data_IF_883430484084
#
_entry.id   IF_883430484084
#
_cell.length_a   1.000
_cell.length_b   1.000
_cell.length_c   1.000
_cell.angle_alpha   90.00
_cell.angle_beta   90.00
_cell.angle_gamma   90.00
#
_symmetry.space_group_name_H-M   'P 1'
#
loop_
_entity.id
_entity.type
_entity.pdbx_description
1 polymer ?
#
# COMPACT_ATOMS: atom_id res chain seq x y z
N UNK A 1 -8.62 -16.38 16.98
CA UNK A 1 -7.88 -15.89 17.69
C UNK A 1 -7.18 -14.41 16.86
N UNK A 2 -7.62 -13.70 17.78
CA UNK A 2 -7.05 -12.48 17.36
C UNK A 2 -5.66 -12.30 16.66
N UNK A 3 -5.13 -12.19 15.41
CA UNK A 3 -4.04 -12.43 15.14
C UNK A 3 -3.25 -10.39 15.46
N UNK A 4 -2.43 -10.17 16.38
CA UNK A 4 -2.00 -9.08 16.94
C UNK A 4 -0.72 -9.57 16.53
N UNK A 5 -0.27 -8.72 15.44
CA UNK A 5 1.04 -8.32 15.16
C UNK A 5 1.17 -6.49 14.52
N UNK A 6 2.53 -6.16 15.73
CA UNK A 6 2.71 -4.95 14.73
C UNK A 6 3.26 -4.95 13.99
N UNK A 7 2.78 -3.53 13.40
CA UNK A 7 3.48 -3.14 11.90
C UNK A 7 5.24 -2.55 12.37
N UNK A 8 5.95 -3.12 11.50
CA UNK A 8 7.18 -3.03 11.78
C UNK A 8 7.46 -1.07 11.34
N UNK A 9 8.37 -1.16 12.67
CA UNK A 9 9.22 0.16 12.55
C UNK A 9 10.49 0.37 11.44
N UNK A 10 9.76 1.26 10.23
CA UNK A 10 10.69 1.36 9.46
C UNK A 10 10.38 3.23 9.26
N UNK A 11 11.34 3.91 8.35
CA UNK A 11 11.45 5.22 7.80
C UNK A 11 11.69 5.33 6.57
N UNK A 12 10.30 5.25 5.92
CA UNK A 12 10.47 5.13 4.76
C UNK A 12 11.45 7.08 4.10
N UNK A 13 11.98 6.64 2.86
CA UNK A 13 12.30 8.17 2.06
C UNK A 13 11.24 8.71 1.32
N UNK A 14 10.64 9.59 1.37
CA UNK A 14 9.29 10.43 0.55
C UNK A 14 9.91 11.49 0.21
N UNK A 15 9.19 11.75 -1.05
CA UNK A 15 9.46 12.73 -1.72
C UNK A 15 7.68 13.41 -1.63
N UNK A 16 7.90 14.87 -1.24
CA UNK A 16 6.49 15.63 -0.77
C UNK A 16 6.24 16.47 -2.03
N UNK A 17 5.43 16.99 -2.75
CA UNK A 17 5.65 18.25 -3.25
C UNK A 17 5.73 19.36 -2.85
N UNK A 18 6.19 20.47 -2.83
CA UNK A 18 6.56 21.67 -2.39
C UNK A 18 6.03 23.15 -3.61
N UNK A 19 5.34 23.42 -3.34
CA UNK A 19 4.62 24.67 -4.12
C UNK A 19 5.75 25.93 -4.48
N UNK A 20 6.86 26.17 -2.81
CA UNK A 20 7.57 26.97 -2.96
C UNK A 20 8.72 26.44 -3.67
N UNK A 21 9.09 25.13 -4.03
CA UNK A 21 10.12 24.36 -5.15
C UNK A 21 9.48 25.23 -6.37
N UNK A 22 10.49 25.88 -7.61
CA UNK A 22 9.96 26.56 -8.55
C UNK A 22 10.72 24.94 -9.64
N UNK A 23 10.60 24.67 -11.05
CA UNK A 23 11.16 24.12 -12.00
C UNK A 23 10.37 22.51 -12.16
N UNK A 24 10.94 22.28 -12.85
CA UNK A 24 10.40 20.73 -13.43
C UNK A 24 9.73 19.58 -12.27
N UNK A 25 10.47 19.90 -10.89
CA UNK A 25 10.90 18.43 -9.67
C UNK A 25 10.33 19.63 -8.95
N UNK A 26 9.43 19.94 -8.57
CA UNK A 26 9.63 20.30 -7.17
C UNK A 26 8.46 19.48 -6.24
N UNK A 27 9.63 18.95 -5.28
CA UNK A 27 9.02 17.75 -4.60
C UNK A 27 10.84 17.78 -3.68
N UNK A 28 10.70 17.81 -2.25
CA UNK A 28 11.49 18.30 -1.30
C UNK A 28 11.78 16.13 -0.59
N UNK A 29 12.77 15.97 -0.74
CA UNK A 29 13.15 14.94 0.61
C UNK A 29 12.01 15.01 1.96
N UNK A 30 11.68 13.73 2.27
CA UNK A 30 10.81 13.75 3.76
C UNK A 30 11.40 12.72 4.13
N UNK A 31 11.40 12.56 5.51
CA UNK A 31 11.34 10.93 6.44
C UNK A 31 10.30 11.20 6.71
N UNK A 32 9.59 10.11 6.86
CA UNK A 32 8.28 9.55 7.01
C UNK A 32 8.35 8.04 7.85
N UNK A 33 8.25 7.93 9.17
CA UNK A 33 8.22 6.93 10.03
C UNK A 33 6.96 6.01 9.86
N UNK A 34 6.87 4.33 10.29
CA UNK A 34 5.66 3.52 10.37
C UNK A 34 4.42 4.40 11.40
N UNK A 35 5.04 5.35 12.58
CA UNK A 35 4.30 5.85 13.45
C UNK A 35 3.29 7.06 13.02
N UNK A 36 4.30 7.41 11.68
CA UNK A 36 3.66 8.69 10.72
C UNK A 36 2.89 8.32 10.72
N UNK A 37 2.31 7.28 9.61
CA UNK A 37 1.40 6.46 8.82
C UNK A 37 0.35 5.92 9.94
N UNK A 38 1.32 5.24 10.55
CA UNK A 38 -0.09 3.88 11.45
C UNK A 38 -0.05 4.53 12.88
N UNK A 39 0.07 4.98 13.42
CA UNK A 39 0.26 5.32 15.11
C UNK A 39 -0.89 6.50 14.91
N UNK A 40 -1.87 6.27 16.03
CA UNK A 40 -3.04 6.61 16.77
C UNK A 40 -4.09 6.73 15.33
N UNK A 41 -4.29 5.89 14.50
CA UNK A 41 -5.30 6.14 13.47
C UNK A 41 -5.71 4.63 13.27
N UNK A 42 -6.88 4.41 12.64
CA UNK A 42 -7.76 3.37 12.23
C UNK A 42 -7.47 3.20 10.55
N UNK A 43 -6.27 2.79 9.94
CA UNK A 43 -6.16 2.39 8.19
C UNK A 43 -6.08 1.33 7.82
N UNK A 44 -6.24 0.95 6.79
CA UNK A 44 -6.34 0.11 5.31
C UNK A 44 -4.79 0.58 5.00
N UNK A 45 -3.96 -0.54 4.70
CA UNK A 45 -2.56 -0.51 3.81
C UNK A 45 -3.28 -1.77 3.49
N UNK A 46 -3.06 -1.63 2.23
CA UNK A 46 -2.43 -2.63 0.84
C UNK A 46 -1.39 -2.44 0.04
N UNK A 47 -0.85 -3.70 -0.53
CA UNK A 47 0.50 -3.66 -1.37
C UNK A 47 0.33 -4.61 -2.61
N UNK A 48 0.93 -3.96 -3.19
CA UNK A 48 1.06 -4.47 -4.73
C UNK A 48 2.58 -4.50 -5.16
N UNK A 49 2.87 -5.72 -6.25
CA UNK A 49 4.11 -6.01 -6.74
C UNK A 49 4.52 -5.11 -7.57
N UNK A 50 3.93 -3.91 -7.97
CA UNK A 50 4.80 -2.89 -8.42
C UNK A 50 4.10 -1.98 -9.44
N UNK A 51 4.30 -0.48 -9.03
CA UNK A 51 3.37 0.61 -9.93
C UNK A 51 3.72 0.49 -11.32
N UNK A 52 2.81 0.91 -12.36
CA UNK A 52 2.80 1.10 -13.87
C UNK A 52 2.18 -0.91 -14.19
N UNK A 53 1.76 -1.38 -13.21
CA UNK A 53 1.66 -3.15 -13.97
C UNK A 53 0.01 -3.16 -14.27
N UNK A 54 -0.26 -3.98 -14.72
CA UNK A 54 -1.72 -4.04 -15.35
C UNK A 54 -2.93 -3.78 -14.30
N UNK A 55 -2.97 -5.04 -13.24
CA UNK A 55 -3.84 -5.13 -12.39
C UNK A 55 -4.12 -4.10 -11.36
N UNK A 56 -2.74 -3.01 -10.82
CA UNK A 56 -2.41 -2.56 -10.21
C UNK A 56 -3.04 -1.42 -10.40
N UNK A 57 -2.82 -1.40 -11.89
CA UNK A 57 -3.18 -0.19 -12.20
C UNK A 57 -4.67 0.74 -12.91
N UNK A 58 -4.79 -0.58 -13.25
CA UNK A 58 -6.46 -0.95 -14.23
C UNK A 58 -7.45 -1.07 -12.31
N UNK A 59 -7.41 -1.75 -11.92
CA UNK A 59 -8.28 -2.26 -10.90
C UNK A 59 -8.40 -2.01 -9.42
N UNK A 60 -7.19 -2.48 -8.70
CA UNK A 60 -6.74 -2.31 -7.21
C UNK A 60 -6.85 -1.12 -6.76
N UNK A 61 -5.85 -0.21 -6.79
CA UNK A 61 -5.39 1.20 -6.96
C UNK A 61 -6.67 2.20 -7.30
N UNK A 62 -7.12 2.15 -8.07
CA UNK A 62 -8.40 3.13 -8.79
C UNK A 62 -9.23 3.14 -8.39
N UNK A 63 -10.16 1.51 -7.66
CA UNK A 63 -11.44 1.07 -6.86
C UNK A 63 -11.18 1.12 -5.55
N UNK A 64 -9.97 1.25 -4.93
CA UNK A 64 -9.67 1.84 -3.43
C UNK A 64 -9.84 3.29 -3.75
N UNK A 65 -9.45 4.52 -4.59
CA UNK A 65 -9.67 5.51 -4.49
C UNK A 65 -11.26 6.29 -4.77
N UNK A 66 -11.81 5.53 -5.85
CA UNK A 66 -13.80 5.19 -6.09
C UNK A 66 -14.04 4.93 -4.71
N UNK A 67 -13.66 4.05 -3.50
CA UNK A 67 -14.73 3.58 -2.63
C UNK A 67 -14.09 4.15 -1.75
N UNK A 68 -13.05 4.69 -1.20
CA UNK A 68 -12.61 5.94 -0.28
C UNK A 68 -13.15 6.40 1.09
N UNK A 69 -14.39 7.05 0.56
CA UNK A 69 -15.33 7.71 1.23
C UNK A 69 -16.06 6.71 2.02
N UNK A 70 -16.41 5.41 1.48
CA UNK A 70 -16.69 4.21 2.20
C UNK A 70 -16.44 3.93 3.28
N UNK A 71 -14.80 3.44 2.97
CA UNK A 71 -14.07 3.56 4.31
C UNK A 71 -14.37 4.66 5.47
N UNK A 72 -14.45 5.78 5.36
CA UNK A 72 -14.06 6.53 5.91
C UNK A 72 -15.70 6.53 6.80
N UNK A 73 -16.52 6.54 6.08
CA UNK A 73 -18.05 6.17 7.01
C UNK A 73 -18.05 5.05 8.19
N UNK A 74 -16.65 4.27 7.49
CA UNK A 74 -16.59 2.88 8.50
C UNK A 74 -16.10 3.27 9.38
N UNK A 75 -15.35 4.50 9.65
CA UNK A 75 -14.31 4.82 10.90
C UNK A 75 -12.89 4.41 10.48
N UNK A 76 -12.23 4.19 9.53
CA UNK A 76 -11.21 4.17 8.44
C UNK A 76 -10.92 5.94 8.94
N UNK A 77 -9.45 5.90 9.25
CA UNK A 77 -9.11 7.32 8.82
C UNK A 77 -8.24 7.64 7.50
N UNK A 78 -7.04 7.30 6.97
CA UNK A 78 -6.70 6.47 6.06
C UNK A 78 -6.50 6.07 5.25
N UNK A 79 -6.24 5.78 3.95
CA UNK A 79 -6.35 4.49 2.75
C UNK A 79 -4.58 4.42 2.39
N UNK A 80 -3.73 3.69 2.59
CA UNK A 80 -2.01 3.53 2.51
C UNK A 80 -2.20 2.15 1.66
N UNK A 81 -0.81 2.93 -0.20
CA UNK A 81 -0.54 1.94 -0.77
C UNK A 81 0.74 1.90 -0.73
N UNK A 82 1.40 0.48 -0.28
CA UNK A 82 3.14 0.34 -0.41
C UNK A 82 3.01 -0.39 -1.49
N UNK A 83 4.50 -0.06 -2.19
CA UNK A 83 4.98 -1.47 -3.33
C UNK A 83 6.65 -0.64 -3.12
N UNK A 84 7.33 -1.96 -3.52
CA UNK A 84 8.62 -1.96 -3.46
C UNK A 84 8.90 -1.21 -4.66
N UNK A 85 9.29 0.28 -4.74
CA UNK A 85 9.20 1.45 -6.04
C UNK A 85 10.08 2.43 -4.89
N UNK A 86 10.90 2.89 -5.62
CA UNK A 86 11.03 4.34 -5.00
C UNK A 86 10.02 5.34 -5.23
N UNK A 87 10.22 6.45 -4.49
CA UNK A 87 9.26 7.70 -4.42
C UNK A 87 9.49 8.56 -5.99
N UNK A 88 10.37 8.29 -6.59
CA UNK A 88 10.19 8.92 -7.95
C UNK A 88 9.26 8.48 -9.25
N UNK A 89 8.95 6.61 -9.02
CA UNK A 89 8.26 5.77 -9.39
C UNK A 89 6.64 6.21 -8.48
N UNK A 90 6.65 6.18 -7.68
CA UNK A 90 5.37 6.41 -7.15
C UNK A 90 4.77 7.58 -7.19
N UNK A 91 5.74 8.67 -7.01
CA UNK A 91 4.91 9.79 -7.32
C UNK A 91 4.24 9.98 -8.66
N UNK A 92 5.25 9.58 -10.13
CA UNK A 92 5.11 9.61 -11.06
C UNK A 92 3.57 8.75 -11.82
N UNK A 93 3.65 7.72 -10.59
CA UNK A 93 2.33 6.63 -11.07
C UNK A 93 0.95 7.43 -10.34
N UNK A 94 0.96 8.06 -8.91
CA UNK A 94 -0.08 8.73 -8.58
C UNK A 94 -0.40 9.47 -9.59
N UNK A 95 0.40 10.54 -10.17
CA UNK A 95 -0.09 11.28 -10.54
C UNK A 95 -0.57 11.29 -12.43
N UNK A 96 -0.40 9.69 -13.23
CA UNK A 96 -0.77 9.31 -13.79
C UNK A 96 -1.97 8.46 -13.48
N UNK A 97 -2.37 8.49 -12.56
CA UNK A 97 -3.49 7.65 -12.22
C UNK A 97 -5.01 8.51 -12.06
N UNK A 98 -4.66 10.16 -11.71
CA UNK A 98 -4.62 10.96 -10.85
C UNK A 98 -5.13 11.17 -9.59
N UNK A 99 -4.92 10.05 -8.57
CA UNK A 99 -5.27 9.98 -7.58
C UNK A 99 -5.16 11.49 -6.65
N UNK A 100 -6.05 11.61 -5.45
CA UNK A 100 -6.18 12.40 -4.91
C UNK A 100 -6.14 12.37 -3.48
N UNK A 101 -6.74 11.08 -3.14
CA UNK A 101 -7.01 10.21 -1.68
C UNK A 101 -6.20 9.65 -0.64
N UNK A 102 -5.73 8.63 -1.95
CA UNK A 102 -4.98 7.74 -1.74
C UNK A 102 -3.18 8.02 -1.83
N UNK A 103 -2.48 8.01 -0.25
CA UNK A 103 -1.21 8.25 -0.32
C UNK A 103 -0.34 6.77 -0.75
N UNK A 104 0.92 6.93 -1.61
CA UNK A 104 1.53 6.51 -2.13
C UNK A 104 2.87 6.23 -0.90
N UNK A 105 3.19 5.02 -0.25
CA UNK A 105 4.30 4.38 0.63
C UNK A 105 5.27 4.07 -0.47
N UNK A 106 6.86 4.89 -0.80
CA UNK A 106 7.80 4.16 -1.75
C UNK A 106 8.67 3.70 -0.78
N UNK A 107 8.16 2.03 -0.18
CA UNK A 107 9.28 1.19 0.31
C UNK A 107 10.00 1.01 -0.46
N UNK A 108 11.23 1.60 -1.33
CA UNK A 108 12.01 1.71 -2.22
C UNK A 108 13.12 0.63 -2.11
N UNK A 109 13.51 0.18 -0.73
CA UNK A 109 14.42 -0.73 -0.37
C UNK A 109 14.05 -2.26 -0.12
N UNK A 110 12.29 -2.20 0.19
CA UNK A 110 11.83 -3.38 0.43
C UNK A 110 11.70 -3.74 1.71
N UNK A 111 12.24 -2.74 2.59
CA UNK A 111 12.66 -2.93 4.38
C UNK A 111 11.40 -3.47 4.68
N UNK A 112 10.10 -2.62 4.73
CA UNK A 112 8.77 -2.42 5.29
C UNK A 112 8.18 -3.89 5.22
N UNK A 113 8.36 -3.79 3.63
CA UNK A 113 7.94 -5.29 2.85
C UNK A 113 8.20 -6.70 3.41
N UNK A 114 10.12 -6.44 3.37
CA UNK A 114 11.03 -8.08 3.94
C UNK A 114 10.17 -7.81 5.67
N UNK A 115 9.97 -6.48 6.33
CA UNK A 115 9.67 -7.06 8.04
C UNK A 115 8.60 -7.33 8.00
N UNK A 116 7.41 -7.06 7.29
CA UNK A 116 6.10 -7.66 6.98
C UNK A 116 5.94 -9.05 7.10
N UNK A 117 7.41 -9.65 6.38
CA UNK A 117 6.88 -11.10 5.74
C UNK A 117 6.34 -11.18 4.41
N UNK A 118 6.33 -9.98 3.63
CA UNK A 118 5.84 -10.68 2.32
C UNK A 118 6.42 -10.02 0.84
N UNK A 119 7.69 -9.54 1.11
CA UNK A 119 8.79 -9.62 0.08
C UNK A 119 8.41 -11.39 -0.51
N UNK A 120 8.80 -11.25 -1.92
CA UNK A 120 8.72 -12.25 -2.68
C UNK A 120 9.98 -11.97 -3.65
N UNK A 121 10.52 -13.21 -4.42
CA UNK A 121 10.84 -12.76 -5.39
C UNK A 121 10.06 -12.52 -7.20
N UNK A 122 10.07 -11.86 -7.83
CA UNK A 122 9.73 -11.75 -9.04
C UNK A 122 10.15 -11.98 -10.07
N UNK A 123 11.25 -12.55 -10.28
CA UNK A 123 12.57 -12.63 -11.58
C UNK A 123 11.99 -13.27 -13.08
N UNK A 124 10.83 -14.20 -12.74
CA UNK A 124 10.29 -14.58 -13.88
C UNK A 124 9.35 -13.56 -14.23
N UNK A 125 9.72 -12.26 -14.03
CA UNK A 125 8.82 -11.15 -14.73
C UNK A 125 10.03 -9.83 -14.78
N UNK A 126 11.16 -10.40 -14.35
CA UNK A 126 12.37 -9.49 -14.15
C UNK A 126 12.15 -8.22 -13.36
N UNK A 127 11.64 -8.35 -12.12
CA UNK A 127 10.62 -7.39 -11.34
C UNK A 127 11.93 -7.52 -10.07
N UNK A 128 12.74 -8.64 -9.67
CA UNK A 128 13.68 -9.00 -8.55
C UNK A 128 12.38 -8.69 -7.19
N UNK A 129 12.76 -8.61 -6.32
CA UNK A 129 12.12 -8.96 -5.27
C UNK A 129 10.84 -7.54 -5.18
N UNK A 130 9.93 -8.09 -4.48
CA UNK A 130 8.73 -7.46 -5.08
C UNK A 130 7.82 -7.60 -3.78
N UNK A 131 7.10 -7.15 -3.71
CA UNK A 131 5.48 -6.86 -2.16
C UNK A 131 4.98 -7.98 -2.57
N UNK A 132 4.23 -9.23 -2.24
CA UNK A 132 3.12 -9.66 -2.52
C UNK A 132 1.92 -8.73 -2.38
N UNK A 133 1.04 -9.48 -3.00
CA UNK A 133 -0.21 -8.77 -2.87
C UNK A 133 -1.26 -8.55 -1.74
N UNK A 134 -1.31 -7.88 -1.03
CA UNK A 134 -2.10 -7.91 0.31
C UNK A 134 -2.67 -6.52 0.35
N UNK A 135 -3.97 -6.20 1.55
CA UNK A 135 -4.51 -5.80 2.49
C UNK A 135 -4.25 -6.07 4.01
N UNK A 136 -4.26 -4.98 4.73
CA UNK A 136 -4.46 -4.93 5.88
C UNK A 136 -4.97 -3.76 6.66
N UNK A 137 -6.41 -4.20 7.42
CA UNK A 137 -6.69 -3.17 8.79
C UNK A 137 -5.31 -3.41 10.13
N UNK A 138 -5.17 -1.78 10.36
CA UNK A 138 -4.11 -1.47 11.22
C UNK A 138 -4.93 -0.48 12.14
N UNK A 139 -4.86 -0.77 13.10
CA UNK A 139 -5.41 0.18 14.51
C UNK A 139 -4.48 0.62 15.34
N UNK A 140 -3.74 1.53 15.68
CA UNK A 140 -2.86 2.45 16.18
C UNK A 140 -1.33 1.39 15.90
N UNK A 141 -0.65 1.34 14.92
CA UNK A 141 0.04 0.22 14.50
C UNK A 141 -0.11 -1.04 14.76
N UNK A 142 -1.00 -1.86 14.80
CA UNK A 142 -1.62 -3.30 15.25
C UNK A 142 -2.31 -3.68 14.34
N UNK A 143 -1.81 -4.91 13.49
CA UNK A 143 -3.09 -5.63 12.65
C UNK A 143 -4.05 -6.18 12.99
N UNK A 144 -5.12 -5.81 13.06
CA UNK A 144 -6.54 -6.32 13.49
C UNK A 144 -7.09 -7.19 12.36
N UNK A 145 -7.12 -7.19 10.83
CA UNK A 145 -7.49 -7.75 10.13
C UNK A 145 -6.18 -7.91 8.86
N UNK A 146 -6.37 -9.37 7.90
CA UNK A 146 -5.39 -9.54 7.24
C UNK A 146 -5.72 -10.44 5.98
N UNK A 147 -6.11 -9.59 4.51
CA UNK A 147 -6.84 -9.65 3.70
C UNK A 147 -5.18 -10.49 2.62
N UNK A 148 -4.21 -11.48 2.59
CA UNK A 148 -3.22 -11.86 1.74
C UNK A 148 -3.96 -12.24 0.46
N UNK A 149 -3.80 -12.18 -0.46
CA UNK A 149 -4.10 -13.47 -1.86
C UNK A 149 -3.58 -14.82 -1.64
N UNK A 150 -3.90 -15.68 -2.11
CA UNK A 150 -3.19 -16.61 -2.06
C UNK A 150 -2.60 -17.52 -3.01
N UNK A 151 -1.98 -18.54 -2.48
CA UNK A 151 -0.72 -18.96 -3.14
C UNK A 151 0.84 -18.04 -3.04
N UNK A 152 1.04 -17.38 -1.99
CA UNK A 152 2.63 -16.13 -1.66
C UNK A 152 3.33 -17.37 -1.99
N UNK A 153 4.11 -17.30 -3.27
CA UNK A 153 5.71 -17.94 -3.39
C UNK A 153 6.56 -17.07 -4.58
N UNK A 154 7.63 -17.26 -3.79
CA UNK A 154 8.56 -16.54 -5.31
C UNK A 154 8.23 -17.14 -6.38
N UNK A 155 8.29 -16.13 -7.42
CA UNK A 155 8.62 -16.71 -9.04
C UNK A 155 6.99 -17.14 -9.37
N UNK A 156 5.57 -16.32 -8.51
CA UNK A 156 4.16 -17.43 -8.42
C UNK A 156 4.28 -16.52 -10.73
N UNK A 157 3.35 -17.94 -10.94
CA UNK A 157 2.96 -17.99 -12.58
C UNK A 157 1.74 -16.65 -12.49
N UNK A 158 0.81 -17.10 -11.59
CA UNK A 158 -0.28 -16.09 -11.65
C UNK A 158 -0.49 -15.02 -10.77
N UNK A 159 -0.96 -13.81 -11.50
CA UNK A 159 -1.37 -12.61 -10.57
C UNK A 159 -2.82 -12.84 -10.09
N UNK A 160 -2.71 -13.48 -8.32
CA UNK A 160 -4.20 -13.64 -7.94
C UNK A 160 -4.46 -12.18 -7.55
N UNK A 161 -5.45 -11.96 -7.86
CA UNK A 161 -6.53 -10.35 -6.90
C UNK A 161 -7.91 -11.39 -6.91
N UNK A 162 -8.48 -10.75 -5.34
CA UNK A 162 -9.46 -10.59 -4.85
C UNK A 162 -9.68 -10.95 -3.45
N UNK A 163 -8.88 -11.86 -2.64
CA UNK A 163 -8.58 -11.14 -1.36
C UNK A 163 -8.70 -9.77 -0.67
N UNK A 164 -7.64 -9.22 -1.46
CA UNK A 164 -7.32 -8.00 -0.75
C UNK A 164 -8.03 -6.77 -1.93
N UNK A 165 -9.02 -7.02 -2.81
CA UNK A 165 -9.96 -6.48 -3.41
C UNK A 165 -10.71 -5.46 -2.29
N UNK A 166 -10.69 -4.22 -2.68
CA UNK A 166 -11.37 -2.95 -1.94
C UNK A 166 -12.72 -3.17 -1.35
N UNK A 167 -13.56 -3.83 -2.75
CA UNK A 167 -14.84 -4.45 -2.28
C UNK A 167 -15.45 -5.91 -1.27
N UNK A 168 -14.24 -6.75 -1.39
CA UNK A 168 -13.93 -7.74 -0.60
C UNK A 168 -13.51 -7.25 0.83
N UNK A 169 -13.08 -6.13 1.05
CA UNK A 169 -12.50 -5.21 2.52
C UNK A 169 -13.74 -4.53 3.00
N UNK A 170 -14.35 -4.07 2.01
CA UNK A 170 -15.49 -3.50 2.28
C UNK A 170 -16.58 -3.85 2.64
N UNK A 171 -16.89 -5.12 2.17
CA UNK A 171 -17.89 -6.12 2.69
C UNK A 171 -17.47 -6.53 4.00
N UNK A 172 -16.65 -7.07 4.37
CA UNK A 172 -15.61 -7.76 5.68
C UNK A 172 -15.91 -6.70 6.46
N UNK A 173 -15.56 -5.54 5.95
CA UNK A 173 -15.68 -4.58 7.44
C UNK A 173 -16.78 -4.24 8.09
N UNK A 174 -17.93 -4.12 6.69
CA UNK A 174 -19.33 -3.53 7.04
C UNK A 174 -20.39 -5.11 7.76
N UNK A 175 -20.03 -6.29 7.43
CA UNK A 175 -20.18 -7.39 8.19
C UNK A 175 -19.63 -7.13 9.71
N UNK A 176 -19.07 -7.12 9.69
CA UNK A 176 -17.91 -6.90 11.49
C UNK A 176 -18.68 -5.44 12.20
N UNK A 177 -19.48 -4.72 11.79
CA UNK A 177 -19.83 -3.58 12.18
C UNK A 177 -21.48 -3.81 12.85
#
# INVERSE_FOLDING_TARGET
>A
MTYRKNVPLVTFRTRVRDESIGGPNPYQWENKTSDDYFGGKRIILFSLPGAFTPTCSTFQLPDFEKLYDQFLELRIDAIYCVSVNDAFVMNAWGKSLGLQKIELIPDGSGEFTRKMGMLVAKDNLGFGMRSWRYAALIDDGVVEQWFEEEGFCDNCETDPYGVSSPQNVLDKLKAAA
#
